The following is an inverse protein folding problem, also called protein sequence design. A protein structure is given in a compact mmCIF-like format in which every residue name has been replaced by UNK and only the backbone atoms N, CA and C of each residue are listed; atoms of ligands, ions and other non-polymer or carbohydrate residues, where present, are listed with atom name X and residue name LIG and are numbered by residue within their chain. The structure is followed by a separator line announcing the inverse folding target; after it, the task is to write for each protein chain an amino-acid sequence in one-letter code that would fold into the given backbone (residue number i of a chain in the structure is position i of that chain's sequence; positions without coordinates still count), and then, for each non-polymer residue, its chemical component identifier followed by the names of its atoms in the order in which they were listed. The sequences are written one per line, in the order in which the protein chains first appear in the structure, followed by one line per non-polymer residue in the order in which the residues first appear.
data_IF_657248355074
#
_entry.id   IF_657248355074
#
_cell.length_a   1.000
_cell.length_b   1.000
_cell.length_c   1.000
_cell.angle_alpha   90.00
_cell.angle_beta   90.00
_cell.angle_gamma   90.00
#
_symmetry.space_group_name_H-M   'P 1'
#
loop_
_entity.id
_entity.type
_entity.pdbx_description
1 polymer ?
#
# COMPACT_ATOMS: atom_id res chain seq x y z
N UNK A 1 -21.90 -10.27 -21.24
CA UNK A 1 -20.86 -9.96 -21.05
C UNK A 1 -19.65 -11.03 -20.18
N UNK A 2 -19.11 -11.58 -20.64
CA UNK A 2 -18.39 -12.77 -20.27
C UNK A 2 -17.40 -11.90 -19.32
N UNK A 3 -17.78 -12.10 -17.71
CA UNK A 3 -16.89 -11.85 -16.44
C UNK A 3 -15.60 -12.26 -16.13
N UNK A 4 -14.55 -11.28 -16.80
CA UNK A 4 -13.06 -11.53 -16.42
C UNK A 4 -12.85 -12.65 -15.57
N UNK A 5 -12.13 -13.39 -15.74
CA UNK A 5 -11.70 -14.52 -14.91
C UNK A 5 -10.13 -13.21 -14.00
N UNK A 6 -9.78 -13.89 -12.93
CA UNK A 6 -8.99 -13.04 -12.25
C UNK A 6 -7.99 -12.63 -12.31
N UNK A 7 -7.07 -13.31 -13.45
CA UNK A 7 -5.63 -12.87 -13.97
C UNK A 7 -5.76 -11.82 -14.94
N UNK A 8 -6.97 -12.12 -15.73
CA UNK A 8 -7.15 -10.97 -16.85
C UNK A 8 -7.74 -9.51 -15.49
N UNK A 9 -8.47 -9.51 -14.71
CA UNK A 9 -8.99 -8.72 -13.85
C UNK A 9 -7.71 -7.53 -13.46
N UNK A 10 -6.66 -8.50 -12.85
CA UNK A 10 -4.92 -8.09 -12.51
C UNK A 10 -4.47 -7.31 -13.88
N UNK A 11 -4.48 -7.49 -15.11
CA UNK A 11 -4.05 -7.19 -16.33
C UNK A 11 -4.77 -5.68 -16.96
N UNK A 12 -5.98 -6.33 -16.91
CA UNK A 12 -7.21 -4.92 -16.77
C UNK A 12 -6.89 -3.82 -16.08
N UNK A 13 -6.40 -3.81 -14.46
CA UNK A 13 -6.17 -3.22 -13.74
C UNK A 13 -5.06 -2.31 -14.42
N UNK A 14 -4.32 -3.02 -14.57
CA UNK A 14 -2.99 -2.15 -14.70
C UNK A 14 -2.77 -1.68 -16.19
N UNK A 15 -3.46 -2.18 -17.25
CA UNK A 15 -3.59 -1.29 -18.35
C UNK A 15 -4.82 -0.09 -18.50
N UNK A 16 -4.92 0.41 -17.19
CA UNK A 16 -5.47 1.47 -16.54
C UNK A 16 -4.23 3.17 -16.54
N UNK A 17 -4.55 4.04 -17.62
CA UNK A 17 -4.05 4.93 -18.36
C UNK A 17 -4.05 6.23 -17.43
N UNK A 18 -5.35 6.67 -16.69
CA UNK A 18 -5.21 7.56 -15.93
C UNK A 18 -5.40 6.93 -13.83
N UNK A 19 -6.14 7.83 -13.42
CA UNK A 19 -6.34 7.61 -12.29
C UNK A 19 -8.09 7.03 -11.87
N UNK A 20 -8.79 8.15 -13.05
CA UNK A 20 -10.27 8.05 -13.05
C UNK A 20 -9.99 6.37 -13.04
N UNK A 21 -10.14 5.92 -14.74
CA UNK A 21 -9.60 4.51 -14.94
C UNK A 21 -9.36 3.81 -14.25
N UNK A 22 -8.66 3.97 -13.27
CA UNK A 22 -8.20 3.04 -12.25
C UNK A 22 -9.14 2.84 -11.17
N UNK A 23 -9.75 3.94 -10.54
CA UNK A 23 -10.33 4.04 -9.89
C UNK A 23 -11.82 3.20 -10.25
N UNK A 24 -12.46 3.34 -11.37
CA UNK A 24 -13.60 2.61 -11.68
C UNK A 24 -13.32 1.89 -12.12
N UNK A 25 -11.96 0.79 -12.48
CA UNK A 25 -12.02 -0.67 -12.45
C UNK A 25 -11.60 -1.53 -11.18
N UNK A 26 -11.00 -0.52 -10.34
CA UNK A 26 -11.12 -0.96 -8.90
C UNK A 26 -12.71 -1.63 -7.97
N UNK A 27 -13.46 -0.08 -8.36
CA UNK A 27 -15.19 -0.49 -7.90
C UNK A 27 -15.80 -1.08 -8.32
N UNK A 28 -15.18 -1.78 -9.71
CA UNK A 28 -15.89 -3.17 -10.03
C UNK A 28 -15.35 -4.06 -9.98
N UNK A 29 -14.02 -4.35 -9.67
CA UNK A 29 -13.10 -5.50 -8.98
C UNK A 29 -13.66 -5.58 -7.43
N UNK A 30 -14.16 -4.94 -6.79
CA UNK A 30 -13.86 -4.50 -5.20
C UNK A 30 -14.52 -5.75 -4.76
N UNK A 31 -16.29 -6.47 -4.82
CA UNK A 31 -16.88 -7.27 -4.77
C UNK A 31 -16.02 -8.25 -5.02
N UNK A 32 -15.04 -8.88 -5.54
CA UNK A 32 -14.75 -10.22 -5.88
C UNK A 32 -12.90 -9.84 -5.18
N UNK A 33 -12.53 -8.82 -5.23
CA UNK A 33 -10.63 -8.48 -5.25
C UNK A 33 -10.50 -9.90 -3.98
N UNK A 34 -10.61 -9.72 -2.43
CA UNK A 34 -10.05 -10.48 -1.87
C UNK A 34 -10.32 -12.05 -2.10
N UNK A 35 -11.36 -12.35 -2.86
CA UNK A 35 -11.50 -13.75 -3.01
C UNK A 35 -10.77 -14.02 -4.16
N UNK A 36 -10.45 -13.10 -5.29
CA UNK A 36 -9.83 -13.57 -5.98
C UNK A 36 -7.87 -13.72 -5.52
N UNK A 37 -7.70 -12.38 -4.64
CA UNK A 37 -6.29 -12.45 -4.14
C UNK A 37 -5.86 -13.83 -3.28
N UNK A 38 -7.03 -14.15 -2.26
CA UNK A 38 -6.55 -15.24 -1.45
C UNK A 38 -6.48 -16.80 -2.06
N UNK A 39 -7.56 -16.87 -3.25
CA UNK A 39 -8.06 -17.97 -3.79
C UNK A 39 -6.99 -18.86 -4.89
N UNK A 40 -6.79 -17.32 -6.04
CA UNK A 40 -6.08 -17.52 -7.29
C UNK A 40 -4.75 -17.37 -6.71
N UNK A 41 -4.68 -16.13 -6.55
CA UNK A 41 -3.15 -15.69 -6.80
C UNK A 41 -2.32 -15.56 -5.27
N UNK A 42 -3.04 -16.59 -4.29
CA UNK A 42 -2.06 -16.94 -2.86
C UNK A 42 -1.35 -15.72 -2.18
N UNK A 43 -2.03 -14.09 -2.41
CA UNK A 43 -1.02 -13.09 -2.05
C UNK A 43 -0.98 -12.75 -0.99
N UNK A 44 0.31 -12.65 -0.61
CA UNK A 44 0.96 -13.18 0.90
C UNK A 44 1.77 -11.28 0.79
N UNK A 45 1.83 -10.65 0.06
CA UNK A 45 2.60 -9.16 0.94
C UNK A 45 1.91 -8.31 2.00
N UNK A 46 1.17 -8.30 1.98
CA UNK A 46 0.19 -7.78 3.20
C UNK A 46 0.29 -8.57 4.37
N UNK A 47 1.01 -9.40 4.74
CA UNK A 47 1.54 -10.64 6.04
C UNK A 47 2.99 -10.22 6.29
N UNK A 48 3.44 -10.22 5.06
CA UNK A 48 4.85 -9.75 4.70
C UNK A 48 5.40 -8.16 5.81
N UNK A 49 4.41 -8.00 5.07
CA UNK A 49 4.48 -6.13 5.06
C UNK A 49 4.37 -5.74 6.65
N UNK A 50 3.04 -6.21 7.35
CA UNK A 50 2.51 -5.74 8.55
C UNK A 50 3.86 -6.53 9.52
N UNK A 51 4.26 -7.76 9.28
CA UNK A 51 5.30 -8.68 9.81
C UNK A 51 6.33 -7.57 10.10
N UNK A 52 6.98 -6.94 9.22
CA UNK A 52 8.39 -5.74 9.25
C UNK A 52 8.12 -4.65 10.10
N UNK A 53 6.16 -4.24 9.78
CA UNK A 53 5.51 -2.93 10.11
C UNK A 53 5.94 -3.13 11.73
N UNK A 54 5.85 -4.62 12.51
CA UNK A 54 5.76 -4.83 13.89
C UNK A 54 6.83 -4.62 14.93
N UNK A 55 8.11 -4.60 13.91
CA UNK A 55 9.06 -4.22 14.59
C UNK A 55 9.82 -3.15 14.81
N UNK A 56 8.66 -2.06 13.98
CA UNK A 56 9.09 -0.88 14.64
C UNK A 56 7.84 0.05 15.19
N UNK A 57 7.06 -0.23 15.00
CA UNK A 57 5.37 0.19 15.44
C UNK A 57 5.30 -0.32 16.43
N UNK A 58 4.68 0.36 17.14
CA UNK A 58 3.74 0.27 18.63
C UNK A 58 2.12 0.16 18.17
N UNK A 59 1.33 -0.86 18.61
CA UNK A 59 0.11 -1.36 18.35
C UNK A 59 -0.40 -0.18 18.78
N UNK A 60 -0.25 0.67 19.88
CA UNK A 60 -1.05 1.91 20.01
C UNK A 60 -0.66 3.14 19.13
N UNK A 61 0.21 3.26 18.01
CA UNK A 61 0.44 4.14 17.19
C UNK A 61 -0.66 4.58 16.20
N UNK A 62 -0.90 5.73 16.02
CA UNK A 62 -2.13 5.88 15.15
C UNK A 62 -0.63 5.67 13.43
N UNK A 63 -1.94 4.88 12.84
CA UNK A 63 -1.64 4.60 11.50
C UNK A 63 -2.87 5.05 10.27
N UNK A 64 -1.57 5.46 9.59
CA UNK A 64 -2.46 5.46 8.13
C UNK A 64 -1.84 4.03 7.09
N UNK A 65 -3.04 3.86 6.46
CA UNK A 65 -3.41 2.43 5.49
C UNK A 65 -3.08 3.08 4.00
N UNK A 66 -2.37 3.44 3.64
CA UNK A 66 -2.41 4.25 2.18
C UNK A 66 -2.34 3.25 1.28
N UNK A 67 -3.48 3.41 0.58
CA UNK A 67 -3.99 2.21 -0.53
C UNK A 67 -4.14 1.24 0.21
N UNK A 68 -5.77 1.32 1.17
CA UNK A 68 -5.98 0.51 1.89
C UNK A 68 -6.79 -0.83 1.40
N UNK A 69 -7.13 -0.82 -0.18
CA UNK A 69 -7.95 -1.97 -0.79
C UNK A 69 -9.20 -1.92 0.24
N UNK A 70 -9.41 -2.89 -0.13
CA UNK A 70 -10.73 -3.90 0.65
C UNK A 70 -10.23 -3.54 2.06
N UNK A 71 -9.01 -3.77 2.86
CA UNK A 71 -8.52 -3.56 4.42
C UNK A 71 -7.83 -4.72 4.70
N UNK A 72 -7.59 -5.72 3.88
CA UNK A 72 -6.47 -6.81 4.38
C UNK A 72 -5.97 -6.31 4.93
N UNK A 73 -4.70 -5.66 4.90
CA UNK A 73 -3.24 -5.14 5.60
C UNK A 73 -4.26 -4.48 7.30
N UNK A 74 -5.69 -3.91 7.31
CA UNK A 74 -6.21 -3.36 8.37
C UNK A 74 -6.46 -4.62 9.41
N UNK A 75 -6.83 -5.65 8.59
CA UNK A 75 -7.78 -6.80 9.28
C UNK A 75 -6.32 -7.54 10.06
N UNK A 76 -4.88 -7.44 9.55
CA UNK A 76 -3.93 -7.65 10.04
C UNK A 76 -3.45 -7.73 11.34
N UNK A 77 -3.00 -5.93 10.65
CA UNK A 77 -2.81 -4.95 11.80
C UNK A 77 -4.21 -5.35 13.23
N UNK A 78 -5.27 -5.24 12.80
CA UNK A 78 -6.00 -5.30 14.04
C UNK A 78 -5.68 -6.53 15.17
N UNK A 79 -5.74 -7.56 14.25
CA UNK A 79 -5.40 -9.21 15.06
C UNK A 79 -4.03 -9.10 15.64
N UNK A 80 -3.13 -8.16 15.31
CA UNK A 80 -1.64 -7.87 16.13
C UNK A 80 -2.24 -6.58 17.32
N UNK A 81 -3.66 -6.44 17.69
CA UNK A 81 -3.72 -5.16 18.45
C UNK A 81 -3.66 -3.75 18.25
N UNK A 82 -3.48 -3.19 17.11
CA UNK A 82 -3.56 -1.96 16.40
C UNK A 82 -4.91 -1.25 16.36
N UNK A 83 -5.32 -0.01 16.89
CA UNK A 83 -6.73 -0.22 17.21
C UNK A 83 -7.03 1.12 16.49
N UNK A 84 -6.09 2.08 16.25
CA UNK A 84 -6.55 3.85 15.79
C UNK A 84 -5.68 3.75 13.85
N UNK A 85 -6.64 2.62 13.32
CA UNK A 85 -5.81 2.84 11.98
C UNK A 85 -7.10 3.51 11.14
N UNK A 86 -6.72 4.25 10.11
CA UNK A 86 -7.54 5.11 8.92
C UNK A 86 -6.95 5.08 7.77
N UNK A 87 -7.93 4.18 6.72
CA UNK A 87 -8.11 3.55 5.93
C UNK A 87 -7.83 4.98 4.73
N UNK A 88 -7.40 5.15 3.70
CA UNK A 88 -7.31 5.69 2.54
C UNK A 88 -7.28 4.84 0.88
N UNK A 89 -8.07 5.20 0.37
CA UNK A 89 -7.82 4.76 -0.61
C UNK A 89 -8.49 5.84 -2.19
N UNK A 90 -8.42 5.01 -3.54
CA UNK A 90 -8.43 6.35 -4.75
C UNK A 90 -10.05 5.59 -4.78
N UNK A 91 -10.53 4.36 -4.96
CA UNK A 91 -11.54 3.72 -5.05
C UNK A 91 -12.79 3.78 -3.68
N UNK A 92 -13.78 4.57 -4.14
CA UNK A 92 -14.99 4.31 -3.28
C UNK A 92 -15.62 2.90 -2.95
N UNK A 93 -15.55 2.41 -3.72
CA UNK A 93 -15.60 0.82 -3.89
C UNK A 93 -14.78 0.10 -3.22
N UNK A 94 -14.04 0.16 -3.20
CA UNK A 94 -12.67 -0.54 -2.06
C UNK A 94 -12.90 -0.26 -0.61
N UNK A 95 -12.57 1.35 -0.29
CA UNK A 95 -13.24 1.67 1.03
C UNK A 95 -14.68 0.84 1.77
N UNK A 96 -15.77 0.83 0.49
CA UNK A 96 -16.55 0.52 1.12
C UNK A 96 -16.89 -1.12 1.24
N UNK A 97 -16.07 -2.14 0.89
CA UNK A 97 -15.45 -3.62 1.38
C UNK A 97 -14.46 -3.08 2.56
N UNK A 98 -13.61 -2.40 2.67
CA UNK A 98 -12.72 -2.15 4.07
C UNK A 98 -14.08 -1.95 5.34
N UNK A 99 -14.90 -0.72 4.99
CA UNK A 99 -15.92 -0.73 6.03
C UNK A 99 -16.73 -1.75 6.88
N UNK A 100 -16.62 -3.26 5.83
CA UNK A 100 -17.58 -3.78 6.34
C UNK A 100 -16.55 -5.09 7.43
N UNK A 101 -14.86 -4.75 7.30
CA UNK A 101 -14.07 -5.46 7.90
C UNK A 101 -14.54 -4.93 9.50
N UNK A 102 -15.17 -3.84 10.03
CA UNK A 102 -14.82 -3.24 11.23
C UNK A 102 -13.35 -2.82 12.13
N UNK A 103 -12.58 -2.67 11.63
CA UNK A 103 -11.23 -2.45 11.69
C UNK A 103 -10.34 -0.99 11.80
N UNK A 104 -10.84 -0.32 10.88
CA UNK A 104 -10.86 0.87 10.51
C UNK A 104 -11.06 2.02 11.39
N UNK A 105 -10.91 3.12 12.19
CA UNK A 105 -11.43 4.47 12.49
C UNK A 105 -12.25 5.06 11.89
N UNK A 106 -11.46 5.55 10.50
CA UNK A 106 -11.78 6.26 9.34
C UNK A 106 -11.69 6.19 8.26
N UNK A 107 -12.08 6.67 7.08
CA UNK A 107 -12.26 6.24 5.46
C UNK A 107 -12.25 7.68 4.73
N UNK A 108 -11.08 7.61 4.19
CA UNK A 108 -10.64 9.03 3.47
C UNK A 108 -10.48 8.56 2.07
N UNK A 109 -10.94 8.68 1.16
CA UNK A 109 -11.13 8.45 -0.57
C UNK A 109 -10.15 9.41 -0.96
N UNK A 110 -8.79 9.64 -0.85
CA UNK A 110 -7.62 10.08 -1.94
C UNK A 110 -6.43 9.70 -2.78
N UNK A 111 -6.04 10.08 -3.44
CA UNK A 111 -4.94 9.94 -4.22
C UNK A 111 -3.78 10.05 -4.07
N UNK A 112 -2.86 8.71 -3.90
CA UNK A 112 -1.56 9.03 -3.61
C UNK A 112 -0.87 9.40 -5.09
N UNK A 113 0.08 10.42 -4.73
CA UNK A 113 0.42 11.46 -5.50
C UNK A 113 0.19 13.33 -6.17
N UNK A 114 -0.97 13.20 -5.15
CA UNK A 114 -1.48 14.66 -4.98
C UNK A 114 -1.13 15.26 -3.42
N UNK A 115 -1.73 16.19 -3.22
CA UNK A 115 -1.31 16.02 -1.73
C UNK A 115 -2.62 16.15 -1.09
N UNK A 116 -2.10 15.36 0.39
CA UNK A 116 -3.06 14.81 0.58
C UNK A 116 -3.91 15.56 2.20
N UNK A 117 -4.98 15.44 2.78
CA UNK A 117 -5.69 16.63 3.20
C UNK A 117 -5.19 15.96 4.81
N UNK A 118 -4.18 15.46 4.57
CA UNK A 118 -3.91 15.59 6.62
C UNK A 118 -2.77 16.82 6.77
N UNK A 119 -2.83 16.56 8.18
CA UNK A 119 -1.98 17.49 8.67
C UNK A 119 -0.29 17.11 8.90
N UNK A 120 0.25 17.81 8.54
CA UNK A 120 1.92 17.74 8.44
C UNK A 120 2.07 17.05 10.38
N UNK A 121 2.66 15.70 10.14
CA UNK A 121 3.34 14.79 10.98
C UNK A 121 1.83 14.29 11.94
N UNK A 122 0.76 13.94 11.30
CA UNK A 122 -0.58 13.82 11.77
C UNK A 122 -0.52 12.30 11.94
N UNK A 123 0.38 11.35 11.35
CA UNK A 123 0.15 9.99 11.80
C UNK A 123 1.88 9.43 12.64
N UNK A 124 1.76 8.59 13.44
CA UNK A 124 3.19 7.84 13.67
C UNK A 124 3.49 7.33 13.14
N UNK A 125 2.91 6.81 12.14
CA UNK A 125 3.15 5.78 11.35
C UNK A 125 1.93 5.48 9.83
N UNK A 126 2.86 4.93 8.73
CA UNK A 126 2.06 4.83 7.61
C UNK A 126 2.67 3.29 7.18
N UNK A 127 1.56 2.51 6.58
CA UNK A 127 1.90 1.36 5.84
C UNK A 127 1.09 1.66 4.35
N UNK A 128 1.99 1.13 3.52
CA UNK A 128 1.59 0.63 1.97
C UNK A 128 1.43 -0.31 1.63
N UNK A 129 0.53 -0.83 0.95
CA UNK A 129 0.92 -2.50 0.35
C UNK A 129 0.05 -2.81 -1.16
N UNK A 130 1.01 -3.25 -2.40
CA UNK A 130 0.28 -3.37 -3.46
C UNK A 130 -0.04 -1.76 -4.37
N UNK A 131 0.87 -0.67 -3.71
CA UNK A 131 0.41 0.20 -4.26
C UNK A 131 1.53 0.57 -5.22
N UNK A 132 2.82 0.50 -5.20
CA UNK A 132 4.10 1.08 -5.78
C UNK A 132 4.27 -0.13 -6.76
N UNK A 133 3.37 0.04 -8.09
CA UNK A 133 3.52 -0.71 -8.65
C UNK A 133 3.35 -0.22 -9.98
N UNK A 134 3.19 -0.75 -10.98
CA UNK A 134 3.13 -0.36 -13.01
C UNK A 134 1.92 0.35 -12.90
N UNK A 135 1.99 1.47 -13.42
CA UNK A 135 0.50 2.29 -13.57
C UNK A 135 -0.24 2.96 -12.31
N UNK A 136 0.49 2.74 -10.91
CA UNK A 136 -0.52 3.10 -9.67
C UNK A 136 0.43 4.54 -9.12
N UNK A 137 0.18 4.36 -7.41
CA UNK A 137 1.14 5.19 -7.25
C UNK A 137 2.59 5.77 -7.60
N UNK A 138 3.02 7.14 -8.15
CA UNK A 138 4.42 7.58 -8.85
C UNK A 138 5.18 7.67 -7.75
N UNK A 139 6.36 7.71 -7.47
CA UNK A 139 7.58 7.69 -6.33
C UNK A 139 7.39 9.38 -6.07
N UNK A 140 6.68 10.25 -6.49
CA UNK A 140 6.22 11.55 -5.54
C UNK A 140 5.52 11.86 -4.87
N UNK A 141 4.57 10.64 -4.77
CA UNK A 141 3.87 9.91 -2.93
C UNK A 141 4.69 10.29 -2.12
N UNK A 142 5.92 9.50 -2.25
CA UNK A 142 6.72 9.51 -0.68
C UNK A 142 7.01 10.61 0.09
N UNK A 143 6.60 12.03 -0.86
CA UNK A 143 6.86 13.13 -0.27
C UNK A 143 5.89 13.45 0.55
N UNK A 144 4.51 13.35 -0.01
CA UNK A 144 3.12 13.43 1.04
C UNK A 144 3.44 12.17 2.31
N UNK A 145 3.82 11.24 2.27
CA UNK A 145 3.59 10.63 2.99
C UNK A 145 4.81 10.50 4.30
N UNK A 146 5.84 11.29 3.64
CA UNK A 146 7.37 11.65 4.75
C UNK A 146 6.10 12.99 5.27
N UNK A 147 5.97 14.01 4.68
CA UNK A 147 5.30 15.39 5.29
C UNK A 147 3.96 14.77 6.33
N UNK A 148 2.93 13.65 6.03
CA UNK A 148 1.89 13.09 7.20
C UNK A 148 2.40 12.49 8.17
N UNK A 149 3.74 11.51 8.26
CA UNK A 149 4.47 11.18 8.95
C UNK A 149 5.16 11.89 10.50
N UNK A 150 5.05 11.73 11.66
CA UNK A 150 5.60 12.15 12.65
C UNK A 150 7.04 11.97 12.01
N UNK A 151 8.02 13.18 12.41
CA UNK A 151 9.54 12.90 13.02
C UNK A 151 9.85 11.99 14.04
N UNK A 152 10.47 10.81 13.63
CA UNK A 152 11.02 9.62 14.29
C UNK A 152 9.76 8.35 13.75
N UNK A 153 8.91 8.43 13.51
CA UNK A 153 7.83 7.83 12.51
C UNK A 153 8.59 6.77 11.59
N UNK A 154 7.61 5.91 11.12
CA UNK A 154 7.89 4.78 10.08
C UNK A 154 6.88 4.80 9.10
N UNK A 155 7.85 4.54 7.07
CA UNK A 155 6.99 4.49 6.46
C UNK A 155 7.24 3.21 5.61
N UNK A 156 6.57 2.09 5.67
CA UNK A 156 6.65 0.77 5.72
C UNK A 156 5.26 0.35 4.26
N UNK A 157 6.39 0.16 3.34
CA UNK A 157 5.86 -0.30 1.88
C UNK A 157 6.41 -1.50 1.15
N UNK A 158 5.12 -1.66 0.51
CA UNK A 158 5.87 -2.91 -0.59
C UNK A 158 6.18 -2.69 -1.99
N UNK A 159 7.42 -2.79 -2.85
CA UNK A 159 7.60 -2.06 -4.01
C UNK A 159 8.13 -3.18 -4.93
N UNK A 160 7.74 -3.66 -6.23
CA UNK A 160 8.43 -4.64 -7.33
C UNK A 160 9.71 -4.32 -7.33
N UNK A 161 10.43 -5.33 -7.49
CA UNK A 161 12.03 -5.17 -7.59
C UNK A 161 12.03 -4.65 -8.90
N UNK A 162 11.64 -5.10 -10.34
CA UNK A 162 11.45 -4.21 -11.11
C UNK A 162 11.37 -2.88 -11.17
N UNK A 163 9.98 -2.76 -11.06
CA UNK A 163 9.62 -0.93 -10.66
C UNK A 163 11.07 -0.66 -10.05
N UNK A 164 11.68 -1.43 -8.97
CA UNK A 164 12.72 -0.46 -8.23
C UNK A 164 13.98 0.17 -9.14
N UNK A 165 13.69 -1.18 -10.37
CA UNK A 165 15.05 -1.14 -10.86
C UNK A 165 15.05 -0.04 -12.12
N UNK A 166 13.88 0.14 -12.70
CA UNK A 166 14.16 0.92 -13.89
C UNK A 166 14.00 2.17 -13.23
N UNK A 167 14.22 2.69 -11.98
CA UNK A 167 15.38 3.86 -11.61
C UNK A 167 14.32 4.90 -10.98
N UNK A 168 13.35 4.59 -11.45
CA UNK A 168 12.25 6.28 -10.86
C UNK A 168 12.24 6.18 -9.32
N UNK A 169 11.92 5.08 -8.94
CA UNK A 169 11.84 4.70 -7.16
C UNK A 169 13.20 4.43 -6.33
N UNK A 170 14.25 4.53 -7.28
CA UNK A 170 15.39 4.37 -6.87
C UNK A 170 15.82 5.79 -6.37
N UNK A 171 16.07 6.38 -7.45
CA UNK A 171 16.72 7.80 -7.53
C UNK A 171 15.73 8.83 -6.75
N UNK A 172 14.25 8.72 -6.39
CA UNK A 172 13.65 9.33 -5.04
C UNK A 172 13.94 8.74 -3.78
N UNK A 173 14.05 7.59 -3.72
CA UNK A 173 14.71 7.17 -2.23
C UNK A 173 15.82 7.23 -2.23
N UNK A 174 17.42 7.52 -2.98
CA UNK A 174 18.17 8.07 -2.40
C UNK A 174 18.45 9.59 -2.41
N UNK A 175 17.29 10.32 -2.98
CA UNK A 175 17.58 11.58 -3.01
C UNK A 175 16.77 12.38 -1.61
N UNK A 176 15.77 11.34 -1.39
CA UNK A 176 14.92 11.76 -0.13
C UNK A 176 16.22 11.42 1.36
N UNK A 177 16.50 10.11 1.17
CA UNK A 177 17.88 9.50 1.89
C UNK A 177 18.88 10.91 2.29
N UNK A 178 19.42 11.24 0.95
CA UNK A 178 20.82 12.19 1.00
C UNK A 178 19.93 13.54 1.24
N UNK A 179 18.62 13.93 1.13
CA UNK A 179 18.56 15.24 2.05
C UNK A 179 18.29 15.70 3.48
N UNK A 180 18.00 13.89 3.66
CA UNK A 180 17.82 13.84 5.21
C UNK A 180 16.76 13.67 5.47
N UNK A 181 15.34 13.26 4.89
CA UNK A 181 14.22 13.70 5.08
C UNK A 181 13.93 12.23 5.85
N UNK A 182 14.46 10.95 5.30
CA UNK A 182 14.05 9.65 5.87
C UNK A 182 15.34 8.78 5.80
N UNK A 183 15.30 7.86 7.01
CA UNK A 183 16.43 7.00 6.95
C UNK A 183 16.16 5.64 6.50
N UNK A 184 16.52 4.52 5.38
CA UNK A 184 16.23 3.28 5.65
C UNK A 184 16.83 2.45 6.52
N UNK A 185 15.85 1.89 7.00
CA UNK A 185 15.68 1.09 8.76
C UNK A 185 16.23 -0.45 8.12
N UNK A 186 15.27 -1.12 7.53
CA UNK A 186 15.35 -2.50 6.84
C UNK A 186 14.56 -2.10 5.41
N UNK A 187 15.31 -3.58 4.46
CA UNK A 187 14.62 -3.24 3.70
C UNK A 187 14.21 -5.46 3.83
N UNK A 188 13.70 -6.38 3.28
CA UNK A 188 13.29 -7.84 2.79
C UNK A 188 14.22 -8.32 1.91
N UNK A 189 14.42 -9.68 1.89
CA UNK A 189 15.21 -10.06 1.10
C UNK A 189 13.83 -10.12 -0.14
N UNK A 190 14.10 -10.28 -1.51
CA UNK A 190 12.52 -10.42 -2.58
C UNK A 190 12.41 -11.74 -2.18
N UNK A 191 10.98 -11.51 -2.22
CA UNK A 191 9.55 -12.51 -2.68
C UNK A 191 8.60 -12.48 -3.18
N UNK A 192 8.37 -13.79 -3.45
CA UNK A 192 7.06 -13.58 -4.65
C UNK A 192 5.55 -13.64 -4.22
N UNK A 193 5.02 -12.14 -4.12
CA UNK A 193 3.82 -11.48 -3.34
C UNK A 193 2.42 -12.34 -4.52
N UNK A 194 2.62 -12.96 -5.73
CA UNK A 194 1.42 -13.14 -5.81
C UNK A 194 2.12 -15.33 -6.39
N UNK A 195 2.25 -15.81 -5.62
CA UNK A 195 3.23 -17.21 -6.20
C UNK A 195 2.31 -18.02 -6.86
N UNK A 196 0.86 -17.96 -6.97
CA UNK A 196 0.51 -18.67 -8.12
C UNK A 196 -0.22 -18.22 -9.18
N UNK A 197 -0.33 -16.43 -9.43
CA UNK A 197 -0.50 -15.74 -10.59
C UNK A 197 0.30 -15.50 -11.07
N UNK A 198 1.73 -14.65 -10.76
CA UNK A 198 2.80 -14.00 -10.83
C UNK A 198 3.83 -14.46 -10.81
N UNK A 199 4.26 -15.63 -10.64
CA UNK A 199 5.54 -16.29 -9.69
C UNK A 199 6.88 -15.80 -10.44
N UNK A 200 7.02 -14.67 -11.58
CA UNK A 200 7.90 -14.19 -12.17
C UNK A 200 8.53 -12.58 -11.44
N UNK A 201 7.19 -12.39 -10.53
CA UNK A 201 6.91 -11.11 -9.89
C UNK A 201 7.09 -11.50 -8.84
N UNK A 202 8.46 -10.16 -8.10
CA UNK A 202 8.91 -10.39 -6.98
C UNK A 202 8.70 -9.08 -6.35
N UNK A 203 8.82 -8.78 -4.36
CA UNK A 203 8.85 -7.83 -4.39
C UNK A 203 9.62 -7.78 -2.96
N UNK A 204 9.82 -6.42 -2.28
CA UNK A 204 10.52 -6.42 -1.26
C UNK A 204 9.63 -5.32 -0.56
N UNK A 205 9.69 -5.14 0.98
CA UNK A 205 9.05 -4.17 1.71
C UNK A 205 10.17 -3.59 2.38
N UNK A 206 9.79 -2.44 2.18
CA UNK A 206 11.26 -1.24 2.45
C UNK A 206 10.02 -0.42 4.08
N UNK A 207 11.36 -0.53 4.52
CA UNK A 207 10.97 0.47 6.21
C UNK A 207 11.73 1.67 6.47
N UNK A 208 11.45 2.99 6.37
CA UNK A 208 12.52 3.99 6.35
C UNK A 208 11.56 4.42 7.84
N UNK A 209 12.82 5.15 8.56
CA UNK A 209 12.29 6.27 9.30
C UNK A 209 12.38 7.66 8.78
N UNK A 210 11.00 8.48 9.19
CA UNK A 210 11.68 10.10 9.24
C UNK A 210 12.12 10.66 10.03
N UNK A 211 12.94 11.75 9.68
CA UNK A 211 13.88 12.63 10.42
C UNK A 211 13.16 13.72 10.69
#
# INVERSE_FOLDING_TARGET
MVNPNSEERVQWVYAATNNQELEERYDQWAAAYDKDLEEDFAWNAPQNAVQLFAEFVSSTAKVLDAGAGTGLVGEILAGLGFRDIVAMDLSMGMLDEAKSKNVYHSFHQMTLGDKLDYETGEFDAVISVGVFTLGHAPSSSFDELIRITKSGGHIVFSLRTDVYQDGEFKEKQDALDSAGAWKLAKVTEPFQPLPKGEPEVYHQIWSYQVI
#
